data_IF_711278465683
#
_entry.id   IF_711278465683
#
_cell.length_a   1.000
_cell.length_b   1.000
_cell.length_c   1.000
_cell.angle_alpha   90.00
_cell.angle_beta   90.00
_cell.angle_gamma   90.00
#
_symmetry.space_group_name_H-M   'P 1'
#
loop_
_entity.id
_entity.type
_entity.pdbx_description
1 polymer ?
#
# COMPACT_ATOMS: atom_id res chain seq x y z
N UNK A 1 18.67 -11.30 7.70
CA UNK A 1 17.69 -11.53 6.23
C UNK A 1 15.91 -11.65 6.40
N UNK A 2 15.75 -10.31 7.55
CA UNK A 2 13.90 -10.33 6.77
C UNK A 2 13.37 -9.60 5.99
N UNK A 3 12.77 -9.92 5.28
CA UNK A 3 11.65 -9.41 4.00
C UNK A 3 10.55 -9.67 4.92
N UNK A 4 9.62 -8.29 5.37
CA UNK A 4 8.17 -8.07 5.31
C UNK A 4 7.31 -8.06 4.43
N UNK A 5 6.29 -8.23 4.31
CA UNK A 5 4.87 -7.95 3.55
C UNK A 5 4.45 -6.74 3.80
N UNK A 6 4.05 -5.95 3.03
CA UNK A 6 3.82 -4.40 2.88
C UNK A 6 2.62 -4.22 2.06
N UNK A 7 1.41 -3.95 2.49
CA UNK A 7 0.11 -3.41 2.22
C UNK A 7 -0.67 -3.01 3.53
N UNK A 8 -2.00 -2.96 2.89
CA UNK A 8 -3.24 -2.94 3.66
C UNK A 8 -4.07 -4.07 4.60
N UNK A 9 -3.79 -4.67 5.12
CA UNK A 9 -4.84 -5.93 5.63
C UNK A 9 -5.99 -5.38 6.60
N UNK A 10 -7.63 -5.71 5.53
CA UNK A 10 -8.19 -5.33 6.74
C UNK A 10 -8.71 -6.56 7.14
N UNK A 11 -8.20 -7.55 7.78
CA UNK A 11 -8.12 -8.51 8.99
C UNK A 11 -7.29 -8.06 10.08
N UNK A 12 -6.40 -6.75 9.94
CA UNK A 12 -5.76 -6.20 10.98
C UNK A 12 -6.73 -5.25 11.70
N UNK A 13 -7.38 -5.01 12.89
CA UNK A 13 -8.63 -4.49 13.41
C UNK A 13 -8.00 -3.59 14.49
N UNK A 14 -8.80 -2.73 14.88
CA UNK A 14 -8.37 -1.58 15.86
C UNK A 14 -7.56 -0.58 15.24
N UNK A 15 -7.87 -0.24 14.07
CA UNK A 15 -8.02 0.51 13.03
C UNK A 15 -9.26 1.43 12.34
N UNK A 16 -8.31 3.40 11.92
CA UNK A 16 -9.27 3.90 11.28
C UNK A 16 -9.85 3.12 10.06
N UNK A 17 -10.41 3.96 9.63
CA UNK A 17 -11.29 3.37 8.26
C UNK A 17 -12.25 3.10 8.20
N UNK A 18 -13.16 2.35 7.07
CA UNK A 18 -14.78 1.32 6.70
C UNK A 18 -14.33 0.21 7.54
N UNK A 19 -15.41 -0.17 8.75
CA UNK A 19 -15.29 -1.15 9.47
C UNK A 19 -15.27 -2.91 8.74
N UNK A 20 -15.85 -2.73 7.61
CA UNK A 20 -15.78 -3.94 7.00
C UNK A 20 -14.39 -3.48 5.57
N UNK A 21 -13.74 -2.93 5.67
CA UNK A 21 -12.70 -2.44 4.74
C UNK A 21 -11.75 -3.70 4.54
N UNK A 22 -11.25 -4.26 3.72
CA UNK A 22 -10.67 -5.01 3.09
C UNK A 22 -9.23 -4.65 2.72
N UNK A 23 -9.32 -4.09 1.66
CA UNK A 23 -7.67 -4.35 1.05
C UNK A 23 -7.67 -2.78 0.79
N UNK A 24 -6.67 -2.26 0.26
CA UNK A 24 -6.38 -0.67 -0.40
C UNK A 24 -7.68 0.26 -0.84
N UNK A 25 -8.18 -0.03 -1.35
CA UNK A 25 -9.37 0.36 -2.64
C UNK A 25 -10.31 0.45 -1.65
N UNK A 26 -10.59 0.27 -0.38
CA UNK A 26 -11.72 0.03 0.77
C UNK A 26 -11.44 1.56 1.02
N UNK A 27 -10.25 1.96 1.55
CA UNK A 27 -9.84 3.04 2.06
C UNK A 27 -9.56 4.51 1.64
N UNK A 28 -9.68 4.12 0.10
CA UNK A 28 -9.81 5.45 -0.60
C UNK A 28 -11.11 7.10 -0.51
N UNK A 29 -12.61 6.44 -0.11
CA UNK A 29 -13.17 7.63 0.61
C UNK A 29 -12.67 8.03 2.11
N UNK A 30 -12.07 7.00 2.85
CA UNK A 30 -11.66 7.50 3.97
C UNK A 30 -10.46 8.62 3.85
N UNK A 31 -9.33 8.20 2.95
CA UNK A 31 -8.08 8.79 2.26
C UNK A 31 -8.27 10.58 1.93
N UNK A 32 -9.18 10.61 1.19
CA UNK A 32 -10.24 11.62 0.52
C UNK A 32 -10.54 12.14 1.75
N UNK A 33 -11.06 11.83 2.99
CA UNK A 33 -11.68 12.87 3.85
C UNK A 33 -10.88 12.87 4.81
N UNK A 34 -9.86 12.37 4.97
CA UNK A 34 -8.68 12.74 5.77
C UNK A 34 -7.50 13.57 5.38
N UNK A 35 -7.33 13.85 4.76
CA UNK A 35 -6.28 14.01 3.65
C UNK A 35 -5.51 14.11 4.09
N UNK A 36 -5.17 12.28 3.55
CA UNK A 36 -4.76 11.53 3.02
C UNK A 36 -4.11 11.23 1.37
N UNK A 37 -4.83 12.13 0.71
CA UNK A 37 -4.68 12.31 -1.07
C UNK A 37 -6.17 12.18 -1.35
N UNK A 38 -6.47 13.18 -1.98
CA UNK A 38 -7.80 13.12 -3.27
C UNK A 38 -8.10 12.27 -3.84
N UNK A 39 -6.95 11.36 -4.27
CA UNK A 39 -6.92 10.31 -5.25
C UNK A 39 -6.27 8.66 -4.82
N UNK A 40 -6.91 7.82 -4.61
CA UNK A 40 -6.98 6.18 -3.90
C UNK A 40 -5.93 5.83 -4.16
N UNK A 41 -5.60 5.35 -5.26
CA UNK A 41 -3.97 5.12 -6.24
C UNK A 41 -3.01 5.76 -5.85
N UNK A 42 -2.63 7.19 -5.59
CA UNK A 42 -1.62 7.81 -5.24
C UNK A 42 -1.45 7.91 -3.87
N UNK A 43 -2.84 7.92 -3.11
CA UNK A 43 -3.05 7.80 -1.45
C UNK A 43 -2.04 6.44 -0.92
N UNK A 44 -2.62 5.42 -1.80
CA UNK A 44 -2.17 4.13 -1.46
C UNK A 44 -0.28 3.80 -1.53
N UNK A 45 -0.26 4.53 -2.67
CA UNK A 45 1.90 4.57 -3.02
C UNK A 45 2.17 5.82 -2.24
N UNK A 46 1.19 6.52 -1.25
CA UNK A 46 2.10 6.91 -0.42
C UNK A 46 2.11 6.63 1.12
N UNK A 47 1.16 6.02 1.08
CA UNK A 47 0.98 4.60 2.14
C UNK A 47 2.51 3.64 2.38
N UNK A 48 2.43 3.04 1.34
CA UNK A 48 3.51 2.10 0.81
C UNK A 48 4.87 2.92 1.19
N UNK A 49 4.85 3.86 0.55
CA UNK A 49 6.20 4.74 0.87
C UNK A 49 6.86 5.03 2.36
N UNK A 50 5.43 5.69 2.78
CA UNK A 50 5.53 5.87 4.09
C UNK A 50 6.21 4.84 5.25
N UNK A 51 5.44 3.72 5.29
CA UNK A 51 6.34 2.33 5.25
C UNK A 51 7.56 2.05 5.10
N UNK A 52 7.84 2.21 3.72
CA UNK A 52 9.67 1.54 3.31
C UNK A 52 10.32 2.65 4.15
N UNK A 53 10.01 3.65 4.50
CA UNK A 53 10.75 4.87 4.63
C UNK A 53 11.00 4.28 6.36
N UNK A 54 9.75 3.94 6.99
CA UNK A 54 9.93 3.25 8.25
C UNK A 54 11.09 2.10 8.50
N UNK A 55 10.89 0.83 7.74
CA UNK A 55 11.42 -0.06 7.93
C UNK A 55 13.22 0.23 7.08
N UNK A 56 13.56 1.51 6.74
CA UNK A 56 14.84 1.74 6.14
C UNK A 56 15.43 2.11 7.46
N UNK A 57 14.74 2.49 8.47
CA UNK A 57 15.15 3.15 9.84
C UNK A 57 15.60 1.48 10.60
N UNK A 58 15.39 0.31 10.48
CA UNK A 58 15.90 -0.79 10.60
C UNK A 58 17.00 -1.78 9.59
N UNK A 59 18.30 -2.03 10.26
CA UNK A 59 19.01 -2.01 9.41
C UNK A 59 19.50 -3.77 8.93
N UNK A 60 18.15 -4.36 10.37
CA UNK A 60 17.84 -5.87 10.07
C UNK A 60 16.86 -6.06 8.64
N UNK A 61 15.54 -5.48 8.40
CA UNK A 61 15.22 -5.54 7.29
C UNK A 61 15.68 -5.02 5.86
N UNK A 62 16.07 -5.84 4.66
CA UNK A 62 16.44 -5.73 3.88
C UNK A 62 15.71 -5.50 2.80
N UNK A 63 14.10 -5.42 2.90
CA UNK A 63 12.64 -4.81 2.09
C UNK A 63 11.91 -5.47 2.15
N UNK A 64 11.11 -4.72 1.25
CA UNK A 64 9.53 -5.33 1.74
C UNK A 64 9.26 -6.12 0.27
N UNK A 65 7.76 -6.62 0.43
CA UNK A 65 6.83 -7.42 -0.54
C UNK A 65 5.90 -7.18 -0.67
N UNK A 66 5.12 -6.77 -1.72
CA UNK A 66 3.46 -6.44 -1.91
C UNK A 66 3.05 -7.52 -2.35
N UNK A 67 2.17 -8.11 -1.84
CA UNK A 67 1.67 -9.49 -1.66
C UNK A 67 0.70 -9.69 -2.92
N UNK A 68 -0.15 -8.47 -3.54
CA UNK A 68 -1.64 -8.47 -4.12
C UNK A 68 -1.14 -7.93 -5.56
N UNK A 69 -0.07 -8.81 -6.35
CA UNK A 69 -0.13 -7.94 -7.28
C UNK A 69 -0.48 -9.28 -8.15
N UNK A 70 -1.80 -8.47 -8.67
CA UNK A 70 -2.87 -9.31 -9.70
C UNK A 70 -3.05 -10.54 -9.03
N UNK A 71 -4.12 -10.41 -7.57
CA UNK A 71 -5.03 -11.74 -7.31
C UNK A 71 -6.30 -12.11 -8.13
N UNK A 72 -6.52 -13.49 -7.14
CA UNK A 72 -7.53 -14.42 -7.28
C UNK A 72 -8.53 -13.81 -7.00
N UNK A 73 -9.94 -14.54 -7.49
CA UNK A 73 -11.18 -14.07 -6.65
C UNK A 73 -11.23 -13.78 -5.06
N UNK A 74 -11.92 -12.80 -5.04
CA UNK A 74 -12.25 -12.49 -3.47
C UNK A 74 -10.78 -12.18 -2.81
N UNK A 75 -9.93 -11.45 -3.76
CA UNK A 75 -9.06 -10.41 -3.32
C UNK A 75 -9.01 -9.05 -4.20
N UNK A 76 -10.03 -8.59 -4.58
CA UNK A 76 -10.43 -7.53 -5.62
C UNK A 76 -9.71 -6.31 -5.05
N UNK A 77 -10.13 -6.25 -3.66
CA UNK A 77 -9.92 -4.82 -3.14
C UNK A 77 -8.55 -4.55 -2.82
N UNK A 78 -7.52 -5.55 -2.77
CA UNK A 78 -6.05 -5.66 -2.41
C UNK A 78 -5.64 -5.23 -3.97
N UNK A 79 -5.61 -5.53 -5.01
CA UNK A 79 -5.24 -5.76 -6.36
C UNK A 79 -4.50 -4.55 -6.51
N UNK A 80 -2.96 -4.60 -7.24
CA UNK A 80 -2.23 -3.24 -7.72
C UNK A 80 -2.15 -3.48 -8.99
N UNK A 81 -3.39 -3.63 -9.60
CA UNK A 81 -3.71 -3.23 -11.16
C UNK A 81 -4.03 -1.68 -11.48
N UNK A 82 -3.98 -1.27 -13.00
CA UNK A 82 -4.69 -0.48 -13.70
C UNK A 82 -3.22 0.47 -12.97
N UNK A 83 -4.04 2.04 -13.01
CA UNK A 83 -3.45 3.32 -12.58
C UNK A 83 -2.92 2.78 -10.78
N UNK A 84 -3.29 2.59 -9.82
CA UNK A 84 -1.99 2.25 -8.94
C UNK A 84 -0.78 1.33 -9.36
N UNK A 85 -0.88 0.63 -10.20
CA UNK A 85 0.74 -0.15 -10.50
C UNK A 85 1.36 1.19 -11.69
N UNK A 86 0.79 1.59 -12.52
CA UNK A 86 1.48 2.86 -12.85
C UNK A 86 1.98 4.05 -11.86
N UNK A 87 1.41 4.82 -10.53
CA UNK A 87 1.98 5.31 -9.69
C UNK A 87 2.65 4.88 -9.18
N UNK A 88 2.50 3.58 -8.87
CA UNK A 88 3.94 2.76 -8.25
C UNK A 88 4.99 2.52 -9.12
N UNK A 89 4.86 2.17 -10.66
CA UNK A 89 6.28 2.23 -11.67
C UNK A 89 6.90 3.50 -11.32
N UNK A 90 5.62 4.32 -11.56
CA UNK A 90 6.23 5.96 -11.63
C UNK A 90 7.15 6.42 -10.61
N UNK A 91 6.33 5.73 -9.39
CA UNK A 91 7.16 6.09 -7.87
C UNK A 91 9.00 5.61 -7.88
N UNK A 92 8.99 4.53 -8.72
CA UNK A 92 9.94 3.47 -8.40
C UNK A 92 10.96 3.56 -9.33
N UNK A 93 10.58 4.76 -10.33
CA UNK A 93 11.63 4.96 -11.99
C UNK A 93 12.37 6.25 -11.27
N UNK A 94 12.15 7.01 -10.41
CA UNK A 94 12.18 7.97 -9.80
C UNK A 94 13.26 7.71 -8.05
N UNK A 95 12.73 6.71 -7.34
CA UNK A 95 13.10 6.54 -6.30
C UNK A 95 13.85 4.72 -6.26
N UNK A 96 14.66 4.54 -7.78
CA UNK A 96 15.23 3.32 -7.58
C UNK A 96 16.74 3.21 -7.09
N UNK A 97 16.43 2.27 -5.93
CA UNK A 97 17.62 1.86 -5.26
C UNK A 97 18.91 2.36 -5.54
N UNK A 98 19.92 3.08 -4.97
CA UNK A 98 21.04 2.76 -5.38
C UNK A 98 22.27 1.26 -5.14
#
# INVERSE_FOLDING_TARGET
>A
LVMTELGVDGLVQNRPGPPDGRGWQDFQGYWAENGYGLWGPGAYVEQLVWYDNAMRQDDYVIGGTIYALAPTAGWESYDIRGACAGVLQQYLSVHAAA
#
